data_IF_698280373699
#
_entry.id   IF_698280373699
#
_cell.length_a   1.000
_cell.length_b   1.000
_cell.length_c   1.000
_cell.angle_alpha   90.00
_cell.angle_beta   90.00
_cell.angle_gamma   90.00
#
_symmetry.space_group_name_H-M   'P 1'
#
loop_
_entity.id
_entity.type
_entity.pdbx_description
1 polymer ?
#
# COMPACT_ATOMS: atom_id res chain seq x y z
N UNK A 1 15.67 2.94 22.53
CA UNK A 1 16.44 2.67 21.25
C UNK A 1 15.46 1.67 20.57
N UNK A 2 14.57 1.35 20.88
CA UNK A 2 13.57 -0.06 20.27
C UNK A 2 12.45 0.39 19.26
N UNK A 3 12.37 1.47 18.77
CA UNK A 3 11.04 1.80 18.18
C UNK A 3 11.47 1.59 16.12
N UNK A 4 11.96 1.07 15.77
CA UNK A 4 12.57 0.84 14.83
C UNK A 4 12.29 -0.74 13.84
N UNK A 5 12.50 -1.57 14.59
CA UNK A 5 12.26 -2.74 14.39
C UNK A 5 10.47 -3.43 14.31
N UNK A 6 10.07 -3.06 14.48
CA UNK A 6 8.86 -3.28 14.36
C UNK A 6 8.01 -2.71 12.86
N UNK A 7 8.27 -1.82 11.88
CA UNK A 7 8.24 -1.09 11.32
C UNK A 7 8.26 -2.41 10.00
N UNK A 8 9.07 -3.02 10.03
CA UNK A 8 9.17 -3.78 9.27
C UNK A 8 9.70 -5.83 9.56
N UNK A 9 8.66 -5.70 10.97
CA UNK A 9 8.65 -6.99 11.53
C UNK A 9 7.24 -7.42 10.97
N UNK A 10 7.12 -8.63 10.83
CA UNK A 10 5.96 -9.01 9.73
C UNK A 10 5.16 -9.62 10.58
N UNK A 11 5.64 -10.07 11.73
CA UNK A 11 4.80 -10.72 13.08
C UNK A 11 4.07 -9.60 13.55
N UNK A 12 5.01 -8.35 13.56
CA UNK A 12 4.19 -7.06 14.22
C UNK A 12 3.14 -7.24 13.60
N UNK A 13 3.24 -6.94 11.95
CA UNK A 13 2.44 -6.03 11.15
C UNK A 13 1.11 -7.05 11.14
N UNK A 14 1.39 -8.45 10.83
CA UNK A 14 0.11 -9.00 10.34
C UNK A 14 -0.57 -9.56 12.17
N UNK A 15 0.19 -9.72 12.92
CA UNK A 15 -0.94 -9.87 14.06
C UNK A 15 -1.32 -8.73 15.16
N UNK A 16 -0.68 -7.81 15.17
CA UNK A 16 -0.74 -6.25 15.95
C UNK A 16 -1.06 -5.06 15.14
N UNK A 17 -0.25 -4.80 14.39
CA UNK A 17 -0.83 -3.60 13.50
C UNK A 17 -1.75 -3.55 12.56
N UNK A 18 -1.94 -5.01 11.58
CA UNK A 18 -2.74 -4.94 10.78
C UNK A 18 -3.55 -6.29 10.74
N UNK A 19 -3.12 -6.95 12.15
CA UNK A 19 -4.22 -8.04 12.16
C UNK A 19 -5.66 -7.52 12.42
N UNK A 20 -6.21 -6.45 12.36
CA UNK A 20 -7.76 -6.02 12.00
C UNK A 20 -7.57 -4.81 11.18
N UNK A 21 -8.40 -4.28 10.34
CA UNK A 21 -8.33 -2.81 9.77
C UNK A 21 -8.57 -1.72 10.67
N UNK A 22 -8.82 -1.83 11.96
CA UNK A 22 -9.19 -0.86 13.11
C UNK A 22 -7.82 0.24 13.44
N UNK A 23 -6.76 -0.10 13.19
CA UNK A 23 -5.74 1.25 12.95
C UNK A 23 -5.65 1.72 11.89
N UNK A 24 -6.07 0.87 10.77
CA UNK A 24 -5.71 1.74 8.86
C UNK A 24 -7.21 2.41 9.03
N UNK A 25 -7.86 1.83 9.42
CA UNK A 25 -9.71 2.81 9.44
C UNK A 25 -9.47 3.76 10.20
N UNK A 26 -8.74 4.48 11.95
CA UNK A 26 -8.47 5.25 12.45
C UNK A 26 -7.58 6.29 11.65
N UNK A 27 -6.67 5.93 11.13
CA UNK A 27 -5.83 6.77 10.12
C UNK A 27 -6.72 7.23 8.93
N UNK A 28 -6.99 6.40 8.54
CA UNK A 28 -7.99 7.35 7.52
C UNK A 28 -9.19 7.97 7.87
N UNK A 29 -9.84 8.07 8.83
CA UNK A 29 -10.44 8.58 9.34
C UNK A 29 -9.88 9.84 9.58
N UNK A 30 -8.65 10.19 10.23
CA UNK A 30 -8.01 11.42 10.60
C UNK A 30 -7.46 12.07 9.05
N UNK A 31 -7.09 11.24 8.43
CA UNK A 31 -6.71 12.02 6.97
C UNK A 31 -8.87 12.32 6.59
N UNK A 32 -9.27 11.93 6.40
CA UNK A 32 -10.82 12.23 5.90
C UNK A 32 -11.33 13.53 6.99
N UNK A 33 -10.83 13.83 7.97
CA UNK A 33 -11.71 14.92 9.18
C UNK A 33 -10.59 16.15 8.82
N UNK A 34 -9.17 15.84 8.26
CA UNK A 34 -8.11 17.19 8.40
C UNK A 34 -7.74 17.77 7.23
N UNK A 35 -7.75 16.97 5.84
CA UNK A 35 -7.34 17.21 4.59
C UNK A 35 -7.96 18.22 3.92
N UNK A 36 -7.23 18.94 3.62
CA UNK A 36 -7.93 20.77 3.04
C UNK A 36 -7.65 20.02 1.13
N UNK A 37 -7.49 18.73 1.11
CA UNK A 37 -7.39 18.58 -0.39
C UNK A 37 -8.94 18.83 -1.36
N UNK A 38 -9.30 18.87 -2.04
CA UNK A 38 -10.20 18.77 -2.53
C UNK A 38 -10.77 17.45 -3.47
N UNK A 39 -9.91 15.96 -3.77
CA UNK A 39 -10.01 14.88 -4.06
C UNK A 39 -9.32 13.84 -2.79
N UNK A 40 -10.04 12.75 -2.73
CA UNK A 40 -10.18 11.98 -2.20
C UNK A 40 -9.05 11.28 -2.59
N UNK A 41 -8.28 10.51 -1.83
CA UNK A 41 -6.80 9.81 -2.13
C UNK A 41 -7.08 8.98 -3.07
N UNK A 42 -8.37 7.98 -2.95
CA UNK A 42 -8.61 7.21 -3.55
C UNK A 42 -8.87 7.27 -5.21
N UNK A 43 -9.21 8.45 -5.21
CA UNK A 43 -9.59 8.85 -6.53
C UNK A 43 -8.60 9.42 -7.30
N UNK A 44 -7.50 10.24 -5.98
CA UNK A 44 -6.49 10.81 -7.17
C UNK A 44 -5.66 9.48 -7.39
N UNK A 45 -5.50 8.33 -6.65
CA UNK A 45 -4.83 7.23 -7.17
C UNK A 45 -4.80 6.67 -8.61
N UNK A 46 -6.23 6.54 -8.41
CA UNK A 46 -7.30 6.04 -9.44
C UNK A 46 -6.97 6.63 -11.07
N UNK A 47 -6.95 7.51 -10.92
CA UNK A 47 -6.54 8.91 -11.81
C UNK A 47 -5.56 8.94 -12.83
N UNK A 48 -4.27 8.28 -11.31
CA UNK A 48 -3.03 8.13 -12.54
C UNK A 48 -2.85 6.32 -12.62
N UNK A 49 -3.62 5.57 -12.94
CA UNK A 49 -3.76 4.22 -13.43
C UNK A 49 -3.64 4.27 -14.45
N UNK A 50 -2.85 3.62 -16.06
CA UNK A 50 -3.22 3.40 -17.15
C UNK A 50 -4.89 2.99 -17.40
N UNK A 51 -5.31 2.77 -18.81
CA UNK A 51 -6.20 1.96 -18.66
C UNK A 51 -5.78 0.50 -19.05
N UNK A 52 -6.30 0.19 -18.16
CA UNK A 52 -6.25 -1.43 -17.38
C UNK A 52 -7.77 -2.37 -18.50
N UNK A 53 -8.24 -2.14 -19.76
CA UNK A 53 -8.92 -2.75 -20.64
C UNK A 53 -8.15 -3.84 -21.16
N UNK A 54 -8.84 -4.76 -21.21
CA UNK A 54 -7.84 -6.81 -20.75
C UNK A 54 -6.73 -6.79 -20.27
N UNK A 55 -6.20 -6.24 -19.25
CA UNK A 55 -4.97 -6.15 -18.50
C UNK A 55 -5.09 -6.58 -17.12
N UNK A 56 -3.87 -7.10 -16.81
CA UNK A 56 -3.84 -7.53 -15.31
C UNK A 56 -3.04 -6.73 -14.55
N UNK A 57 -3.54 -6.28 -13.86
CA UNK A 57 -2.82 -5.52 -12.28
C UNK A 57 -2.69 -6.27 -11.13
N UNK A 58 -1.88 -6.01 -10.36
CA UNK A 58 -1.14 -6.53 -9.42
C UNK A 58 -1.03 -5.48 -8.29
N UNK A 59 -1.92 -5.31 -7.21
CA UNK A 59 -2.09 -4.36 -6.13
C UNK A 59 -0.83 -4.98 -5.11
N UNK A 60 0.44 -4.58 -4.29
CA UNK A 60 1.23 -5.03 -3.23
C UNK A 60 0.36 -4.05 -2.33
N UNK A 61 0.36 -5.19 -0.90
CA UNK A 61 -0.17 -4.38 0.53
C UNK A 61 -1.59 -3.78 0.01
N UNK A 62 -2.69 -4.41 -0.37
CA UNK A 62 -3.71 -3.61 -0.50
C UNK A 62 -4.71 -3.30 0.74
N UNK A 63 -4.30 -3.63 1.69
CA UNK A 63 -5.24 -3.53 2.74
C UNK A 63 -6.66 -4.04 3.13
N UNK A 64 -7.28 -3.34 3.61
CA UNK A 64 -8.96 -3.88 3.21
C UNK A 64 -9.45 -3.22 2.16
N UNK A 65 -8.55 -3.05 1.10
CA UNK A 65 -8.94 -2.92 -0.57
C UNK A 65 -10.19 -1.89 -0.56
N UNK A 66 -10.22 -0.92 0.19
CA UNK A 66 -10.85 0.42 0.41
C UNK A 66 -10.76 1.35 -0.83
N UNK A 67 -9.61 1.54 -1.43
CA UNK A 67 -8.97 2.50 -2.61
C UNK A 67 -9.83 1.60 -3.69
N UNK A 68 -9.60 0.63 -3.77
CA UNK A 68 -10.35 -0.66 -5.14
C UNK A 68 -11.81 -0.83 -4.76
N UNK A 69 -12.31 -1.08 -3.70
CA UNK A 69 -14.04 -1.34 -3.69
C UNK A 69 -14.60 0.43 -4.11
N UNK A 70 -14.46 1.70 -3.68
CA UNK A 70 -14.93 2.48 -4.26
C UNK A 70 -15.30 2.74 -5.20
N UNK A 71 -13.54 2.34 -6.17
CA UNK A 71 -13.47 2.52 -7.52
C UNK A 71 -13.73 1.62 -8.54
N UNK A 72 -14.46 0.29 -7.56
CA UNK A 72 -14.29 -1.01 -8.67
C UNK A 72 -15.63 -0.78 -9.59
N UNK A 73 -16.64 0.33 -10.28
CA UNK A 73 -16.85 0.89 -10.95
C UNK A 73 -16.34 1.25 -12.54
N UNK A 74 -15.64 1.67 -11.88
CA UNK A 74 -14.16 2.64 -13.16
C UNK A 74 -13.87 2.10 -13.63
N UNK A 75 -13.38 0.11 -13.37
CA UNK A 75 -12.71 -0.79 -14.32
C UNK A 75 -13.60 -1.09 -15.00
N UNK A 76 -12.62 -1.60 -16.48
CA UNK A 76 -12.94 -2.08 -17.39
C UNK A 76 -13.93 -3.58 -17.13
N UNK A 77 -14.91 -3.79 -17.74
CA UNK A 77 -15.42 -5.29 -17.57
C UNK A 77 -14.17 -6.49 -17.64
N UNK A 78 -13.51 -6.62 -18.38
CA UNK A 78 -12.19 -6.95 -18.72
C UNK A 78 -10.74 -7.13 -18.40
N UNK A 79 -10.88 -5.88 -17.45
CA UNK A 79 -9.53 -6.21 -16.55
C UNK A 79 -9.73 -6.93 -14.92
N UNK A 80 -8.20 -7.32 -15.09
CA UNK A 80 -8.23 -8.41 -13.84
C UNK A 80 -7.25 -7.88 -12.54
N UNK A 81 -8.12 -7.75 -11.70
CA UNK A 81 -7.23 -7.18 -10.53
C UNK A 81 -6.86 -8.05 -9.27
N UNK A 82 -5.24 -8.62 -9.04
CA UNK A 82 -5.24 -9.52 -8.01
C UNK A 82 -4.67 -7.86 -7.17
N UNK A 83 -4.91 -8.60 -6.42
CA UNK A 83 -5.30 -7.40 -5.07
C UNK A 83 -4.05 -8.59 -3.70
N UNK A 84 -3.16 -8.12 -2.66
CA UNK A 84 -2.59 -9.20 -2.26
C UNK A 84 -2.14 -8.19 -1.00
N UNK A 85 -2.49 -9.04 0.21
CA UNK A 85 -2.16 -8.35 1.42
C UNK A 85 -0.89 -9.41 2.26
N UNK A 86 0.02 -8.87 3.32
CA UNK A 86 0.47 -9.95 4.18
C UNK A 86 -0.08 -10.24 5.28
N UNK A 87 -1.44 -9.82 5.35
CA UNK A 87 -2.47 -9.67 6.26
C UNK A 87 -3.71 -10.29 5.98
N UNK A 88 -3.67 -11.57 6.43
CA UNK A 88 -5.12 -12.32 6.13
C UNK A 88 -6.40 -11.16 6.56
N UNK A 89 -6.27 -10.83 8.09
CA UNK A 89 -7.63 -9.91 8.36
C UNK A 89 -7.81 -8.89 7.78
N UNK A 90 -6.82 -8.27 6.95
CA UNK A 90 -7.09 -7.20 6.01
C UNK A 90 -7.82 -7.83 4.62
N UNK A 91 -7.57 -9.03 4.56
CA UNK A 91 -7.74 -9.69 3.49
C UNK A 91 -9.37 -9.93 3.84
N UNK A 92 -10.00 -10.80 4.75
CA UNK A 92 -11.55 -10.73 4.83
C UNK A 92 -12.17 -9.76 4.66
N UNK A 93 -11.83 -8.68 5.77
CA UNK A 93 -12.29 -7.28 5.34
C UNK A 93 -12.63 -7.14 4.14
N UNK A 94 -11.24 -7.21 3.01
CA UNK A 94 -11.44 -6.97 1.72
C UNK A 94 -12.47 -7.68 0.89
N UNK A 95 -12.77 -9.03 1.36
CA UNK A 95 -13.66 -9.91 0.33
C UNK A 95 -14.91 -9.48 1.14
N UNK A 96 -15.17 -9.18 2.45
CA UNK A 96 -16.83 -8.77 2.30
C UNK A 96 -17.24 -7.91 1.90
N UNK A 97 -16.35 -6.59 1.44
CA UNK A 97 -16.65 -5.44 0.90
C UNK A 97 -16.85 -5.47 -0.55
N UNK A 98 -15.88 -6.37 -0.93
CA UNK A 98 -15.99 -6.50 -2.57
C UNK A 98 -17.08 -7.49 -3.47
N UNK A 99 -17.12 -8.02 -2.31
CA UNK A 99 -18.25 -9.23 -2.72
C UNK A 99 -17.73 -10.19 -4.15
N UNK A 100 -18.57 -10.75 -4.68
CA UNK A 100 -18.37 -11.67 -5.77
C UNK A 100 -17.85 -10.92 -6.67
N UNK A 101 -17.48 -10.01 -6.77
CA UNK A 101 -16.75 -9.40 -7.99
C UNK A 101 -15.71 -10.02 -8.96
N UNK A 102 -16.20 -10.83 -10.16
CA UNK A 102 -15.15 -11.83 -10.68
C UNK A 102 -14.02 -11.03 -10.77
N UNK A 103 -14.15 -9.57 -11.45
CA UNK A 103 -12.60 -8.73 -11.51
C UNK A 103 -11.46 -9.27 -10.74
N UNK A 104 -12.15 -9.18 -9.21
CA UNK A 104 -10.78 -9.04 -8.07
C UNK A 104 -10.85 -10.84 -7.39
N UNK A 105 -9.20 -10.56 -7.40
CA UNK A 105 -8.55 -11.85 -6.76
C UNK A 105 -7.47 -11.77 -5.69
N UNK A 106 -8.14 -12.09 -4.27
CA UNK A 106 -7.32 -12.08 -2.94
C UNK A 106 -6.56 -13.42 -3.11
N UNK A 107 -5.37 -12.71 -2.54
CA UNK A 107 -4.56 -13.75 -1.94
C UNK A 107 -3.17 -13.10 -0.73
N UNK A 108 -3.66 -13.74 0.05
CA UNK A 108 -2.49 -13.70 0.97
C UNK A 108 -1.26 -13.81 0.77
N UNK A 109 -0.28 -12.91 1.03
CA UNK A 109 1.39 -12.81 0.11
C UNK A 109 2.44 -12.40 0.39
N UNK A 110 3.37 -12.37 0.60
CA UNK A 110 4.38 -11.88 1.24
C UNK A 110 4.61 -10.97 -0.40
N UNK A 111 5.51 -9.76 0.39
CA UNK A 111 5.66 -8.80 -1.61
C UNK A 111 6.42 -9.11 -1.68
N UNK A 112 7.79 -9.66 -0.86
CA UNK A 112 9.23 -10.32 -1.26
C UNK A 112 9.13 -11.72 -2.06
N UNK A 113 8.06 -12.32 -2.16
CA UNK A 113 8.01 -13.75 -2.77
C UNK A 113 6.61 -13.78 -3.41
N UNK A 114 6.88 -13.22 -4.35
CA UNK A 114 5.47 -13.36 -5.34
C UNK A 114 5.25 -14.82 -5.73
N UNK A 115 3.91 -15.60 -6.00
CA UNK A 115 3.89 -16.98 -6.09
C UNK A 115 2.55 -16.53 -7.84
N UNK A 116 4.03 -15.89 -8.53
CA UNK A 116 3.23 -15.41 -9.86
C UNK A 116 4.26 -16.21 -10.78
N UNK A 117 4.03 -16.21 -12.17
CA UNK A 117 4.49 -16.49 -13.29
C UNK A 117 5.34 -15.54 -13.38
N UNK A 118 6.95 -15.65 -14.36
CA UNK A 118 7.17 -13.83 -14.99
C UNK A 118 6.34 -13.41 -15.78
N UNK A 119 6.69 -11.99 -15.76
CA UNK A 119 6.06 -11.14 -17.28
C UNK A 119 4.33 -11.84 -17.14
N UNK A 120 3.89 -11.86 -15.75
CA UNK A 120 2.04 -11.84 -15.54
C UNK A 120 1.39 -10.59 -15.84
N UNK A 121 1.88 -10.10 -15.46
CA UNK A 121 1.60 -8.35 -15.23
C UNK A 121 1.46 -7.07 -15.99
N UNK A 122 0.38 -6.66 -16.64
CA UNK A 122 0.75 -5.50 -17.42
C UNK A 122 0.94 -3.89 -15.81
N UNK A 123 0.53 -4.17 -14.83
CA UNK A 123 1.07 -2.65 -14.19
C UNK A 123 0.95 -3.79 -12.76
N UNK A 124 1.90 -3.04 -11.94
CA UNK A 124 1.51 -2.65 -10.23
C UNK A 124 1.89 -2.07 -9.71
N UNK A 125 0.81 -2.03 -8.73
CA UNK A 125 0.96 -0.97 -7.50
C UNK A 125 1.45 -0.75 -6.26
N UNK A 126 1.76 -0.26 -5.64
CA UNK A 126 2.44 -0.51 -3.81
C UNK A 126 2.23 0.69 -3.75
N UNK A 127 1.01 0.78 -2.83
CA UNK A 127 0.60 2.31 -2.20
C UNK A 127 0.91 2.63 -0.65
N UNK A 128 1.41 2.97 0.19
CA UNK A 128 2.03 2.72 1.65
C UNK A 128 2.24 1.78 2.03
N UNK A 129 2.97 0.91 1.28
CA UNK A 129 3.50 -0.31 1.85
C UNK A 129 5.22 -0.63 1.58
N UNK A 130 5.88 0.01 1.04
CA UNK A 130 7.09 -0.60 0.57
C UNK A 130 8.25 -0.13 2.10
N UNK A 131 7.64 0.94 2.65
CA UNK A 131 8.66 1.46 3.87
C UNK A 131 8.40 -0.19 4.89
N UNK A 132 7.10 -0.95 5.10
CA UNK A 132 6.84 -2.54 5.89
C UNK A 132 7.86 -3.13 4.91
N UNK A 133 8.52 -3.13 4.00
CA UNK A 133 9.29 -4.54 3.22
C UNK A 133 10.64 -4.91 4.30
N UNK A 134 10.91 -5.96 4.28
CA UNK A 134 12.31 -5.62 4.96
C UNK A 134 13.49 -5.49 4.39
N UNK A 135 13.57 -5.81 2.81
CA UNK A 135 13.83 -5.97 1.88
C UNK A 135 13.52 -4.77 0.52
N UNK A 136 13.90 -4.02 0.13
CA UNK A 136 12.76 -3.21 -1.00
C UNK A 136 13.34 -3.78 -1.66
N UNK A 137 15.08 -4.01 -2.14
CA UNK A 137 15.59 -4.54 -3.64
C UNK A 137 15.06 -5.80 -3.77
N UNK A 138 15.13 -6.66 -2.97
CA UNK A 138 14.59 -7.70 -2.92
C UNK A 138 13.32 -7.74 -3.79
N UNK A 139 12.02 -7.05 -2.86
CA UNK A 139 10.63 -6.84 -3.69
C UNK A 139 10.84 -6.21 -4.94
N UNK A 140 11.59 -5.43 -5.14
CA UNK A 140 11.53 -4.54 -6.47
C UNK A 140 12.07 -5.30 -7.73
N UNK A 141 12.85 -6.66 -7.33
CA UNK A 141 13.41 -7.83 -8.03
C UNK A 141 12.02 -8.53 -8.46
N UNK A 142 11.32 -8.83 -7.14
CA UNK A 142 10.16 -9.79 -7.73
C UNK A 142 8.86 -9.07 -8.60
N UNK A 143 8.93 -7.97 -8.42
CA UNK A 143 8.25 -6.70 -8.95
C UNK A 143 8.46 -6.92 -10.61
N UNK A 144 9.83 -6.72 -10.81
CA UNK A 144 10.24 -6.81 -12.30
C UNK A 144 10.29 -8.01 -12.50
N UNK A 145 10.49 -9.02 -12.08
CA UNK A 145 10.11 -10.26 -12.73
C UNK A 145 8.58 -10.85 -13.01
N UNK A 146 7.47 -10.34 -12.49
CA UNK A 146 6.37 -10.85 -12.97
C UNK A 146 5.56 -9.50 -13.13
N UNK A 147 5.83 -8.09 -13.69
CA UNK A 147 5.89 -7.20 -14.93
C UNK A 147 6.36 -8.11 -16.66
N UNK A 148 5.60 -7.98 -17.20
CA UNK A 148 5.83 -7.95 -18.78
C UNK A 148 6.86 -7.25 -18.99
N UNK A 149 7.29 -7.36 -20.48
CA UNK A 149 8.58 -6.01 -20.66
C UNK A 149 7.94 -4.49 -21.18
N UNK A 150 6.86 -4.61 -21.20
CA UNK A 150 6.07 -3.24 -21.38
C UNK A 150 4.96 -2.63 -20.18
N UNK A 151 5.62 -3.51 -18.82
CA UNK A 151 3.93 -2.91 -17.55
C UNK A 151 5.71 -1.95 -17.12
N UNK A 152 4.34 -1.40 -16.45
CA UNK A 152 5.01 -0.29 -15.36
C UNK A 152 4.44 -0.46 -13.94
N UNK A 153 4.99 0.16 -13.06
CA UNK A 153 4.46 -0.06 -11.42
C UNK A 153 4.61 1.54 -10.82
N UNK A 154 3.13 1.27 -10.44
CA UNK A 154 3.19 2.93 -9.80
C UNK A 154 3.44 2.64 -7.84
N UNK A 155 3.91 3.55 -6.89
CA UNK A 155 4.35 3.32 -5.69
C UNK A 155 4.36 4.51 -4.85
N UNK A 156 3.27 4.80 -3.76
CA UNK A 156 3.46 5.86 -3.20
C UNK A 156 4.17 5.69 -2.04
N UNK A 157 4.28 6.27 -1.12
CA UNK A 157 5.22 6.76 -0.37
C UNK A 157 4.89 8.02 0.55
N UNK A 158 4.84 8.40 1.86
CA UNK A 158 5.12 9.38 2.89
C UNK A 158 6.14 10.26 2.11
N UNK A 159 5.93 11.32 2.07
CA UNK A 159 7.17 12.44 1.95
C UNK A 159 7.76 12.98 2.72
N UNK A 160 9.32 13.64 3.03
CA UNK A 160 10.28 14.05 3.40
C UNK A 160 9.60 14.65 4.92
N UNK A 161 8.21 15.77 4.20
CA UNK A 161 7.84 16.24 5.63
C UNK A 161 6.79 15.79 5.89
N UNK A 162 6.28 14.72 5.99
CA UNK A 162 5.26 13.92 6.61
C UNK A 162 4.98 14.12 7.82
N UNK A 163 3.93 14.51 8.44
CA UNK A 163 4.10 14.87 9.62
C UNK A 163 4.42 15.46 10.67
N UNK A 164 5.49 16.55 9.40
CA UNK A 164 6.36 17.42 10.33
C UNK A 164 5.98 18.07 11.46
N UNK A 165 4.80 18.84 10.96
CA UNK A 165 4.19 20.09 12.31
C UNK A 165 3.33 19.13 13.37
N UNK A 166 3.68 17.89 13.28
CA UNK A 166 2.73 17.49 14.62
C UNK A 166 3.85 16.69 15.68
N UNK A 167 5.31 16.82 14.48
CA UNK A 167 7.08 16.30 15.07
C UNK A 167 7.27 17.68 16.19
N UNK A 168 7.22 18.74 15.29
CA UNK A 168 7.41 19.87 15.76
C UNK A 168 6.63 20.39 17.32
N UNK A 169 5.52 19.97 17.08
CA UNK A 169 4.22 20.35 18.11
C UNK A 169 4.50 19.52 19.22
N UNK A 170 5.09 18.01 18.84
CA UNK A 170 5.25 17.17 19.78
C UNK A 170 6.27 16.83 21.06
N UNK A 171 6.98 17.59 19.85
CA UNK A 171 8.65 18.36 20.43
C UNK A 171 8.30 19.42 21.32
N UNK A 172 7.76 19.93 21.18
CA UNK A 172 7.76 21.37 22.19
C UNK A 172 7.08 21.10 23.35
N UNK A 173 6.06 20.25 23.28
CA UNK A 173 5.28 19.86 24.38
C UNK A 173 5.66 19.23 25.39
N UNK A 174 6.51 18.12 24.69
CA UNK A 174 7.14 17.04 25.25
C UNK A 174 8.79 16.47 25.18
N UNK A 175 9.43 17.22 25.46
CA UNK A 175 10.96 17.65 25.34
C UNK A 175 11.69 16.17 25.07
N UNK A 176 11.32 15.10 26.29
CA UNK A 176 11.87 13.51 26.21
C UNK A 176 11.38 12.87 24.94
N UNK A 177 10.27 13.57 23.94
CA UNK A 177 9.81 12.83 23.15
C UNK A 177 10.79 12.10 21.59
N UNK A 178 11.76 12.41 21.42
CA UNK A 178 12.63 12.59 21.04
C UNK A 178 12.33 12.21 19.10
N UNK A 179 11.19 12.77 18.81
CA UNK A 179 11.14 12.89 17.85
C UNK A 179 10.29 12.10 16.87
N UNK A 180 9.34 12.11 15.92
CA UNK A 180 8.52 11.14 15.15
C UNK A 180 9.49 10.82 14.11
N UNK A 181 10.06 9.70 14.28
CA UNK A 181 11.08 8.64 13.32
C UNK A 181 10.03 8.68 11.96
N UNK A 182 10.07 9.70 11.05
CA UNK A 182 9.48 9.94 9.63
C UNK A 182 9.96 8.97 8.89
N UNK A 183 9.45 7.38 8.75
CA UNK A 183 9.60 6.86 7.84
C UNK A 183 10.09 7.48 6.55
N UNK A 184 11.15 8.06 6.26
CA UNK A 184 11.48 8.68 4.96
C UNK A 184 12.60 7.79 4.49
N UNK A 185 11.89 6.65 3.02
CA UNK A 185 12.60 6.08 1.94
C UNK A 185 13.78 7.08 1.34
N UNK A 186 14.62 7.26 2.15
CA UNK A 186 15.63 8.28 1.35
C UNK A 186 16.68 7.21 0.16
N UNK A 187 15.78 7.28 -1.09
CA UNK A 187 16.19 6.69 -1.79
C UNK A 187 17.17 7.42 -3.15
N UNK A 188 18.45 7.30 -2.67
CA UNK A 188 19.75 7.65 -3.51
C UNK A 188 19.70 6.88 -5.37
N UNK A 189 18.74 7.46 -6.03
CA UNK A 189 19.20 7.00 -7.43
C UNK A 189 20.28 7.36 -7.57
N UNK A 190 21.21 6.58 -7.90
CA UNK A 190 22.36 6.77 -8.19
C UNK A 190 22.48 7.16 -10.18
N UNK A 191 22.99 8.05 -10.87
CA UNK A 191 23.11 8.40 -11.88
C UNK A 191 24.17 7.15 -12.57
#
# INVERSE_FOLDING_TARGET
MESDSHSTDRDYLRQVQYGSADNLNARIQIHKRFTNGTQAWEDFIFGHLPDLSGKRLLALGCGNAVQWRKNQHRFAPDATIVLTDLSEGMLAEARADLKENARFTLRCMDASRLDFEDESFDFVTANHMLYHVPDIAQTLAEVTRVLKPDGAMMAATNGDNYMIDLDVLLTEFWPAYGGLHTMSLKFKIGR
#
